data_IF_737870871363
#
_entry.id   IF_737870871363
#
_cell.length_a   1.000
_cell.length_b   1.000
_cell.length_c   1.000
_cell.angle_alpha   90.00
_cell.angle_beta   90.00
_cell.angle_gamma   90.00
#
_symmetry.space_group_name_H-M   'P 1'
#
loop_
_entity.id
_entity.type
_entity.pdbx_description
1 polymer ?
#
# COMPACT_ATOMS: atom_id res chain seq x y z
N UNK A 1 -9.81 -1.06 -1.93
CA UNK A 1 -8.98 0.05 -2.43
C UNK A 1 -10.33 0.63 -3.54
N UNK A 2 -10.77 -0.18 -4.19
CA UNK A 2 -11.34 0.38 -5.75
C UNK A 2 -12.99 0.99 -4.90
N UNK A 3 -13.73 0.56 -3.68
CA UNK A 3 -14.25 1.09 -3.01
C UNK A 3 -14.15 2.86 -2.38
N UNK A 4 -12.67 2.69 -2.03
CA UNK A 4 -12.09 3.91 -1.72
C UNK A 4 -11.87 4.83 -3.26
N UNK A 5 -11.59 3.80 -3.92
CA UNK A 5 -11.61 4.67 -5.36
C UNK A 5 -12.24 5.57 -6.21
N UNK A 6 -13.58 4.64 -5.78
CA UNK A 6 -15.26 5.01 -6.20
C UNK A 6 -15.30 6.61 -5.05
N UNK A 7 -15.26 6.52 -4.29
CA UNK A 7 -15.49 7.68 -3.26
C UNK A 7 -15.33 8.81 -3.97
N UNK A 8 -13.53 8.91 -4.51
CA UNK A 8 -13.17 9.84 -5.32
C UNK A 8 -13.25 11.15 -3.89
N UNK A 9 -12.95 10.64 -2.78
CA UNK A 9 -12.59 11.94 -1.56
C UNK A 9 -11.49 13.06 -2.62
N UNK A 10 -10.59 12.81 -3.12
CA UNK A 10 -9.85 13.95 -3.64
C UNK A 10 -10.39 14.86 -4.29
N UNK A 11 -11.30 14.27 -5.29
CA UNK A 11 -12.75 15.20 -5.75
C UNK A 11 -12.98 16.54 -5.36
N UNK A 12 -13.43 16.22 -4.11
CA UNK A 12 -14.02 17.23 -3.17
C UNK A 12 -12.82 17.81 -1.98
N UNK A 13 -11.82 17.61 -2.86
CA UNK A 13 -10.66 18.55 -1.48
C UNK A 13 -10.73 17.88 -0.21
N UNK A 14 -10.74 16.42 -0.07
CA UNK A 14 -10.45 15.79 1.42
C UNK A 14 -9.75 14.93 0.91
N UNK A 15 -8.74 15.68 0.71
CA UNK A 15 -7.26 15.17 0.35
C UNK A 15 -6.56 14.08 1.70
N UNK A 16 -6.85 14.59 2.77
CA UNK A 16 -6.03 14.26 4.52
C UNK A 16 -6.91 13.03 4.64
N UNK A 17 -8.64 12.86 4.35
CA UNK A 17 -9.11 11.66 4.82
C UNK A 17 -9.00 10.40 3.78
N UNK A 18 -8.86 11.31 2.17
CA UNK A 18 -8.17 9.95 1.43
C UNK A 18 -7.37 9.51 1.22
N UNK A 19 -6.46 10.30 1.81
CA UNK A 19 -4.60 9.43 2.38
C UNK A 19 -4.75 8.83 2.96
N UNK A 20 -5.51 8.88 4.22
CA UNK A 20 -5.93 8.50 5.60
C UNK A 20 -6.18 7.07 5.48
N UNK A 21 -7.35 6.53 4.86
CA UNK A 21 -8.34 5.64 4.25
C UNK A 21 -7.14 4.93 3.10
N UNK A 22 -6.43 5.20 2.14
CA UNK A 22 -5.74 4.33 1.85
C UNK A 22 -4.79 4.13 2.78
N UNK A 23 -4.06 4.81 3.30
CA UNK A 23 -3.33 3.94 4.05
C UNK A 23 -3.48 3.23 5.24
N UNK A 24 -4.37 3.26 5.78
CA UNK A 24 -5.32 2.83 6.84
C UNK A 24 -5.68 1.06 5.72
N UNK A 25 -6.30 1.31 4.69
CA UNK A 25 -5.79 0.02 4.02
C UNK A 25 -5.16 -0.59 3.79
N UNK A 26 -3.70 -0.40 3.67
CA UNK A 26 -2.60 -0.56 3.38
C UNK A 26 -1.67 -1.18 4.30
N UNK A 27 -1.92 -0.84 5.49
CA UNK A 27 -1.80 -1.07 7.20
C UNK A 27 -2.16 -2.14 7.37
N UNK A 28 -3.72 -2.62 6.83
CA UNK A 28 -4.15 -3.43 7.63
C UNK A 28 -3.85 -4.47 6.63
N UNK A 29 -3.52 -4.33 5.43
CA UNK A 29 -3.23 -5.72 4.19
C UNK A 29 -1.90 -6.18 5.37
N UNK A 30 -1.07 -5.00 5.33
CA UNK A 30 0.26 -5.51 5.79
C UNK A 30 0.31 -6.20 6.76
N UNK A 31 -0.80 -5.55 8.11
CA UNK A 31 -0.82 -6.67 9.39
C UNK A 31 -1.07 -7.85 9.23
N UNK A 32 -2.18 -7.83 8.08
CA UNK A 32 -2.60 -9.59 8.09
C UNK A 32 -1.64 -10.36 6.90
N UNK A 33 -0.48 -9.56 6.48
CA UNK A 33 0.26 -10.49 5.32
C UNK A 33 1.46 -10.70 6.16
N UNK A 34 2.17 -9.43 6.65
CA UNK A 34 3.08 -10.11 7.26
C UNK A 34 3.74 -10.16 8.58
N UNK A 35 2.08 -10.06 9.28
CA UNK A 35 2.41 -10.51 11.25
C UNK A 35 2.33 -9.25 12.27
N UNK A 36 2.92 -7.89 11.46
CA UNK A 36 3.16 -6.92 12.70
C UNK A 36 2.10 -5.92 12.57
N UNK A 37 2.46 -5.16 13.52
CA UNK A 37 1.12 -4.46 14.00
C UNK A 37 1.36 -3.12 13.74
N UNK A 38 1.10 -2.64 12.09
CA UNK A 38 1.50 -1.89 10.96
C UNK A 38 0.43 -0.81 11.51
N UNK A 39 -0.46 -1.13 11.89
CA UNK A 39 -1.61 0.40 12.51
C UNK A 39 -1.25 1.06 13.41
N UNK A 40 -0.45 0.49 14.15
CA UNK A 40 0.40 1.14 15.07
C UNK A 40 1.48 2.09 14.75
N UNK A 41 2.55 1.49 13.78
CA UNK A 41 3.71 1.53 13.08
C UNK A 41 3.48 3.48 12.35
N UNK A 42 4.82 3.80 12.42
CA UNK A 42 4.80 5.45 12.09
C UNK A 42 5.18 4.61 10.34
N UNK A 43 5.31 5.71 9.35
CA UNK A 43 5.58 5.27 8.06
C UNK A 43 7.09 5.00 8.11
N UNK A 44 8.18 5.44 8.69
CA UNK A 44 9.21 5.21 9.00
C UNK A 44 9.67 3.52 9.61
N UNK A 45 8.93 3.60 10.51
CA UNK A 45 8.93 2.04 11.26
C UNK A 45 7.72 0.65 10.03
N UNK A 46 7.24 1.72 9.43
CA UNK A 46 6.87 0.00 8.44
C UNK A 46 7.82 -0.03 7.22
N UNK A 47 8.24 1.16 6.66
CA UNK A 47 9.13 0.97 5.65
C UNK A 47 10.62 0.57 6.43
N UNK A 48 11.03 0.54 7.59
CA UNK A 48 12.52 -0.01 7.88
C UNK A 48 11.88 -1.93 8.13
N UNK A 49 10.30 -2.23 8.75
CA UNK A 49 9.96 -3.33 8.75
C UNK A 49 10.27 -3.71 7.51
N UNK A 50 9.41 -3.67 6.39
CA UNK A 50 9.63 -4.61 5.47
C UNK A 50 10.77 -4.23 4.67
N UNK A 51 12.18 -3.93 4.66
CA UNK A 51 13.10 -4.17 4.49
C UNK A 51 13.42 -5.54 4.67
N UNK A 52 13.46 -6.25 5.60
CA UNK A 52 13.39 -7.81 5.38
C UNK A 52 12.87 -8.69 4.88
N UNK A 53 11.41 -8.36 4.36
CA UNK A 53 10.59 -8.86 3.34
C UNK A 53 11.20 -9.32 2.53
N UNK A 54 10.96 -10.28 1.77
CA UNK A 54 11.10 -10.56 0.45
C UNK A 54 9.94 -10.11 -0.21
N UNK A 55 10.18 -8.93 -1.20
CA UNK A 55 9.06 -8.69 -1.88
C UNK A 55 9.74 -7.86 -3.55
N UNK A 56 9.27 -7.61 -4.68
CA UNK A 56 9.49 -7.13 -5.81
C UNK A 56 10.31 -5.66 -5.07
N UNK A 57 10.77 -5.36 -6.18
CA UNK A 57 11.68 -3.87 -5.32
C UNK A 57 10.87 -2.58 -6.27
N UNK A 58 9.77 -3.16 -7.11
CA UNK A 58 8.92 -1.83 -7.37
C UNK A 58 7.66 -2.21 -5.96
N UNK A 59 7.21 -3.28 -5.66
CA UNK A 59 6.29 -3.24 -4.55
C UNK A 59 6.99 -2.18 -3.51
N UNK A 60 8.02 -2.58 -2.88
CA UNK A 60 9.04 -1.96 -1.91
C UNK A 60 8.59 -0.34 -2.26
N UNK A 61 9.22 -0.25 -3.52
CA UNK A 61 9.03 1.40 -3.94
C UNK A 61 7.72 2.38 -4.10
N UNK A 62 6.76 1.36 -4.88
CA UNK A 62 5.44 2.02 -4.50
C UNK A 62 4.89 2.30 -2.91
N UNK A 63 5.23 1.06 -2.34
CA UNK A 63 4.71 1.40 -0.62
C UNK A 63 5.66 2.88 -0.07
N UNK A 64 6.63 2.59 -0.03
CA UNK A 64 7.86 3.86 0.08
C UNK A 64 7.04 5.27 -0.70
N UNK A 65 6.92 5.69 -1.33
CA UNK A 65 6.21 6.45 -1.80
C UNK A 65 4.92 6.84 -1.70
N UNK A 66 4.23 6.09 -1.49
CA UNK A 66 2.53 6.28 -1.25
C UNK A 66 2.72 6.64 0.56
N UNK A 67 3.35 5.99 1.00
CA UNK A 67 3.48 6.34 2.85
C UNK A 67 4.17 7.90 2.81
N UNK A 68 5.32 8.05 2.42
CA UNK A 68 5.50 9.40 1.87
C UNK A 68 4.96 10.88 1.34
N UNK A 69 4.03 10.52 0.21
CA UNK A 69 2.72 11.39 0.22
C UNK A 69 2.31 11.28 0.84
N UNK A 70 1.75 10.60 1.56
CA UNK A 70 0.56 9.87 2.85
C UNK A 70 0.98 11.23 3.84
N UNK A 71 2.15 11.30 3.86
CA UNK A 71 2.43 12.18 5.54
C UNK A 71 2.51 13.47 5.23
N UNK A 72 3.34 13.53 3.56
CA UNK A 72 2.85 15.13 3.61
C UNK A 72 1.61 15.82 3.22
N UNK A 73 0.71 14.88 3.17
CA UNK A 73 -0.47 15.48 3.00
C UNK A 73 -1.55 15.07 4.53
N UNK A 74 -1.25 14.76 5.26
CA UNK A 74 -1.44 14.42 6.35
C UNK A 74 -1.18 15.07 7.57
N UNK A 75 0.52 15.51 7.44
CA UNK A 75 1.10 16.17 8.21
C UNK A 75 1.50 17.48 7.75
N UNK A 76 2.30 17.71 6.66
CA UNK A 76 2.79 18.86 6.10
C UNK A 76 1.85 19.58 4.99
N UNK A 77 0.44 19.67 5.18
CA UNK A 77 -0.94 20.17 4.09
C UNK A 77 -0.60 20.42 2.91
N UNK A 78 0.17 19.13 2.31
CA UNK A 78 0.52 19.37 0.72
C UNK A 78 -0.68 19.21 0.37
N UNK A 79 -1.17 19.08 -0.84
CA UNK A 79 -2.37 19.23 -1.85
C UNK A 79 -2.12 18.80 -3.21
N UNK A 80 -1.85 17.74 -3.40
CA UNK A 80 -1.25 16.82 -4.57
C UNK A 80 -3.06 17.03 -5.48
N UNK A 81 -2.46 16.83 -6.81
CA UNK A 81 -3.54 17.16 -7.84
C UNK A 81 -3.66 15.92 -8.06
N UNK A 82 -5.29 16.13 -8.97
CA UNK A 82 -5.78 14.81 -9.41
C UNK A 82 -4.81 13.62 -9.89
N UNK A 83 -3.77 13.50 -10.62
CA UNK A 83 -2.89 13.06 -11.45
C UNK A 83 -1.78 12.28 -10.31
N UNK A 84 -1.42 13.09 -9.28
CA UNK A 84 -0.64 12.17 -8.08
C UNK A 84 -1.87 11.62 -7.49
N UNK A 85 -3.00 11.87 -6.99
CA UNK A 85 -3.45 10.73 -6.08
C UNK A 85 -4.32 10.02 -6.97
N UNK A 86 -4.20 9.80 -8.31
CA UNK A 86 -4.82 8.88 -8.89
C UNK A 86 -3.04 7.98 -9.36
N UNK A 87 -2.07 8.26 -9.51
CA UNK A 87 -0.64 7.79 -9.27
C UNK A 87 -0.62 6.75 -7.98
N UNK A 88 -1.17 7.26 -6.53
CA UNK A 88 -0.65 7.06 -5.61
C UNK A 88 -1.98 5.93 -5.66
N UNK A 89 -3.15 5.86 -5.87
CA UNK A 89 -3.69 4.81 -5.56
C UNK A 89 -3.00 3.60 -6.53
N UNK A 90 -3.31 4.02 -8.03
CA UNK A 90 -2.13 2.54 -8.25
C UNK A 90 -1.32 2.27 -7.97
N UNK A 91 -0.30 2.92 -7.10
CA UNK A 91 0.46 2.42 -6.89
C UNK A 91 0.05 1.41 -5.48
N UNK A 92 -0.79 1.31 -4.98
CA UNK A 92 -1.49 0.95 -3.94
C UNK A 92 -2.10 -0.57 -4.34
N UNK A 93 -2.40 -0.42 -5.41
CA UNK A 93 -3.57 -1.57 -5.96
C UNK A 93 -2.22 -2.27 -6.50
N UNK A 94 -0.95 -2.09 -6.86
CA UNK A 94 -0.53 -2.90 -7.73
C UNK A 94 0.82 -2.97 -6.49
N UNK A 95 1.11 -2.79 -5.31
CA UNK A 95 1.45 -3.31 -4.38
C UNK A 95 1.07 -4.07 -3.82
N UNK A 96 -0.50 -4.41 -3.55
CA UNK A 96 -1.41 -5.57 -3.22
C UNK A 96 -1.15 -7.03 -4.16
N UNK A 97 -1.47 -6.30 -5.47
CA UNK A 97 -1.61 -7.11 -6.60
C UNK A 97 -0.33 -8.19 -6.53
N UNK A 98 1.06 -7.14 -6.79
CA UNK A 98 2.10 -8.06 -6.79
C UNK A 98 2.36 -8.68 -5.44
N UNK A 99 2.25 -8.38 -4.13
CA UNK A 99 2.42 -9.18 -3.11
C UNK A 99 1.61 -10.20 -3.59
N UNK A 100 -0.04 -10.10 -3.60
CA UNK A 100 -0.66 -11.22 -3.68
C UNK A 100 -0.31 -12.21 -4.44
N UNK A 101 0.14 -11.92 -5.35
CA UNK A 101 0.67 -12.84 -6.99
C UNK A 101 1.61 -13.69 -6.28
N UNK A 102 2.76 -12.93 -5.39
CA UNK A 102 3.70 -13.52 -5.17
C UNK A 102 3.72 -14.63 -4.27
N UNK A 103 2.52 -14.73 -2.99
CA UNK A 103 1.88 -15.48 -2.50
C UNK A 103 1.42 -16.46 -2.59
N UNK A 104 0.28 -16.40 -3.99
CA UNK A 104 -0.01 -17.19 -4.50
C UNK A 104 0.98 -18.65 -5.03
N UNK A 105 1.71 -17.86 -6.19
CA UNK A 105 2.81 -18.34 -6.37
C UNK A 105 3.91 -19.58 -5.79
N UNK A 106 3.85 -18.86 -4.15
CA UNK A 106 4.43 -19.34 -3.44
C UNK A 106 3.45 -20.65 -2.97
N UNK A 107 1.89 -20.33 -2.40
CA UNK A 107 1.38 -21.30 -2.20
C UNK A 107 0.93 -22.94 -2.94
N UNK A 108 1.04 -22.18 -4.38
CA UNK A 108 1.36 -23.33 -5.40
C UNK A 108 2.20 -23.92 -6.06
N UNK A 109 3.60 -23.40 -5.59
CA UNK A 109 4.59 -24.13 -5.52
C UNK A 109 4.78 -25.59 -4.46
N UNK A 110 3.90 -24.63 -3.09
CA UNK A 110 3.97 -25.80 -2.11
C UNK A 110 3.27 -26.71 -2.11
N UNK A 111 2.10 -26.85 -3.02
CA UNK A 111 0.82 -27.67 -3.25
C UNK A 111 1.25 -28.09 -4.05
N UNK A 112 1.91 -28.08 -5.20
CA UNK A 112 1.60 -28.98 -6.35
C UNK A 112 3.57 -29.41 -7.06
N UNK A 113 3.85 -29.96 -6.68
CA UNK A 113 4.88 -30.52 -6.97
C UNK A 113 5.03 -31.15 -8.01
N UNK A 114 3.79 -31.37 -8.39
CA UNK A 114 3.74 -31.96 -9.77
C UNK A 114 3.58 -31.34 -11.05
N UNK A 115 3.62 -30.47 -10.77
CA UNK A 115 2.70 -30.02 -11.68
C UNK A 115 3.69 -30.51 -13.31
N UNK A 116 3.99 -30.91 -12.98
CA UNK A 116 4.33 -31.52 -13.74
C UNK A 116 4.22 -31.86 -14.67
#
# INVERSE_FOLDING_TARGET
LEALHHQKLWQNNKHKQYYSALTDILRTYIAARWGFGAMEMTSDEIIEAMRAEELPDKARMDLTAILRDADLVKFAKATPDAEQNEADYLKAYYFVEETKVAEAEEETEGQEPVKN
#
